data_IF_267087160457
#
_entry.id   IF_267087160457
#
_cell.length_a   1.000
_cell.length_b   1.000
_cell.length_c   1.000
_cell.angle_alpha   90.00
_cell.angle_beta   90.00
_cell.angle_gamma   90.00
#
_symmetry.space_group_name_H-M   'P 1'
#
loop_
_entity.id
_entity.type
_entity.pdbx_description
1 polymer ?
#
# COMPACT_ATOMS: atom_id res chain seq x y z
N UNK A 1 1.84 -3.86 -12.42
CA UNK A 1 2.50 -2.79 -11.90
C UNK A 1 4.11 -2.75 -11.97
N UNK A 2 4.57 -1.79 -12.18
CA UNK A 2 6.16 -1.76 -12.76
C UNK A 2 6.93 -1.70 -11.43
N UNK A 3 8.31 -2.27 -11.13
CA UNK A 3 8.78 -1.94 -10.51
C UNK A 3 9.36 -0.70 -9.92
N UNK A 4 9.53 0.78 -10.51
CA UNK A 4 9.42 1.97 -10.65
C UNK A 4 8.28 2.57 -9.90
N UNK A 5 7.16 1.96 -10.29
CA UNK A 5 6.03 2.26 -9.50
C UNK A 5 6.22 1.94 -7.84
N UNK A 6 6.29 1.04 -7.94
CA UNK A 6 6.64 0.12 -6.68
C UNK A 6 7.60 1.28 -5.82
N UNK A 7 8.62 1.06 -5.97
CA UNK A 7 9.91 2.44 -5.43
C UNK A 7 9.29 3.94 -5.15
N UNK A 8 9.08 4.34 -5.86
CA UNK A 8 8.11 5.84 -6.00
C UNK A 8 7.18 5.59 -4.39
N UNK A 9 6.42 4.74 -4.28
CA UNK A 9 4.86 4.54 -3.80
C UNK A 9 5.85 4.26 -2.23
N UNK A 10 7.09 3.43 -2.41
CA UNK A 10 7.92 3.36 -1.09
C UNK A 10 8.33 4.77 -0.56
N UNK A 11 9.16 5.33 -1.44
CA UNK A 11 9.77 6.33 -0.99
C UNK A 11 8.66 7.11 -0.28
N UNK A 12 7.34 7.76 -1.26
CA UNK A 12 6.58 8.56 -0.10
C UNK A 12 6.22 8.25 1.20
N UNK A 13 5.76 6.60 1.43
CA UNK A 13 5.19 6.11 2.05
C UNK A 13 6.47 6.24 3.37
N UNK A 14 7.48 5.96 3.14
CA UNK A 14 8.62 6.29 4.27
C UNK A 14 9.25 7.60 5.03
N UNK A 15 9.07 8.53 3.92
CA UNK A 15 9.06 10.09 3.74
C UNK A 15 8.15 10.29 5.00
N UNK A 16 6.65 9.48 4.56
CA UNK A 16 5.92 10.08 5.85
C UNK A 16 5.72 9.27 6.70
N UNK A 17 6.74 8.23 7.39
CA UNK A 17 6.88 7.79 8.62
C UNK A 17 6.57 6.47 8.74
N UNK A 18 6.70 5.53 7.90
CA UNK A 18 5.41 4.44 7.85
C UNK A 18 6.55 3.63 8.04
N UNK A 19 6.59 2.53 9.00
CA UNK A 19 7.49 1.75 9.17
C UNK A 19 7.49 -0.14 8.64
N UNK A 20 5.97 -0.40 7.65
CA UNK A 20 5.98 -1.17 7.29
C UNK A 20 5.04 -1.24 6.32
N UNK A 21 5.47 -1.60 5.24
CA UNK A 21 5.01 -1.30 3.79
C UNK A 21 4.43 -2.76 2.78
N UNK A 22 2.73 -2.82 2.24
CA UNK A 22 2.78 -3.78 2.01
C UNK A 22 1.49 -3.74 0.79
N UNK A 23 2.15 -4.44 -0.22
CA UNK A 23 1.31 -4.71 -1.37
C UNK A 23 0.07 -6.07 -0.86
N UNK A 24 -0.77 -6.13 -1.19
CA UNK A 24 -2.34 -7.01 -1.10
C UNK A 24 -3.13 -6.85 -2.52
N UNK A 25 -3.97 -7.75 -2.19
CA UNK A 25 -4.95 -7.90 -3.69
C UNK A 25 -4.00 -8.42 -4.66
N UNK A 26 -4.68 -8.03 -5.89
CA UNK A 26 -4.68 -8.68 -7.39
C UNK A 26 -3.10 -8.34 -7.20
N UNK A 27 -2.64 -7.09 -7.21
CA UNK A 27 -0.57 -6.90 -8.03
C UNK A 27 0.06 -7.45 -7.39
N UNK A 28 -0.68 -8.05 -5.78
CA UNK A 28 0.05 -8.74 -4.75
C UNK A 28 0.03 -9.94 -5.80
N UNK A 29 -0.67 -10.56 -5.88
CA UNK A 29 -1.53 -12.26 -6.31
C UNK A 29 -0.39 -11.80 -7.90
N UNK A 30 -0.32 -11.17 -8.43
CA UNK A 30 -0.12 -11.41 -10.02
C UNK A 30 -0.86 -11.26 -10.67
N UNK A 31 -2.40 -11.06 -10.96
CA UNK A 31 -3.30 -11.41 -11.22
C UNK A 31 -3.68 -10.06 -11.55
N UNK A 32 -3.42 -8.93 -11.34
CA UNK A 32 -3.87 -7.64 -11.86
C UNK A 32 -3.63 -7.14 -12.83
N UNK A 33 -4.14 -6.44 -14.03
CA UNK A 33 -3.86 -5.88 -15.12
C UNK A 33 -4.10 -4.37 -14.76
N UNK A 34 -3.77 -3.73 -16.26
CA UNK A 34 -3.07 -2.07 -16.22
C UNK A 34 -4.58 -1.12 -15.97
N UNK A 35 -5.72 -1.75 -15.47
CA UNK A 35 -6.54 -1.31 -15.10
C UNK A 35 -7.08 -1.22 -13.56
N UNK A 36 -6.59 -2.49 -12.99
CA UNK A 36 -6.40 -2.86 -11.51
C UNK A 36 -6.30 -1.57 -10.75
N UNK A 37 -7.01 -1.79 -9.26
CA UNK A 37 -6.55 -0.80 -8.51
C UNK A 37 -5.23 -1.25 -7.94
N UNK A 38 -4.80 -0.05 -7.15
CA UNK A 38 -3.35 -0.83 -6.10
C UNK A 38 -3.89 -0.58 -4.90
N UNK A 39 -3.46 -2.25 -4.30
CA UNK A 39 -4.10 -1.85 -2.68
C UNK A 39 -2.39 -2.14 -1.84
N UNK A 40 -2.50 -1.05 -1.24
CA UNK A 40 -1.11 -0.52 0.16
C UNK A 40 -1.55 -0.92 1.23
N UNK A 41 -1.19 -1.46 2.16
CA UNK A 41 -1.44 -1.64 3.64
C UNK A 41 -0.26 -0.87 4.73
N UNK A 42 -0.60 -0.12 5.21
CA UNK A 42 0.62 0.34 5.91
C UNK A 42 0.84 0.48 7.30
N UNK A 43 2.03 -0.08 8.00
CA UNK A 43 1.80 0.45 9.74
C UNK A 43 2.90 1.52 10.02
N UNK A 44 2.32 1.79 10.85
CA UNK A 44 3.60 3.25 11.14
C UNK A 44 3.12 4.53 10.70
N UNK A 45 2.15 4.36 10.38
CA UNK A 45 1.45 5.97 9.77
C UNK A 45 1.16 6.74 10.42
N UNK A 46 1.42 8.02 10.78
CA UNK A 46 0.80 8.64 11.38
C UNK A 46 -0.62 9.11 10.95
N UNK A 47 -2.07 9.24 11.85
CA UNK A 47 -3.19 9.42 11.34
C UNK A 47 -3.27 10.55 10.68
N UNK A 48 -2.75 12.00 11.07
CA UNK A 48 -2.74 13.02 10.40
C UNK A 48 -2.16 13.11 8.73
N UNK A 49 -1.50 12.35 8.77
CA UNK A 49 -0.63 12.57 7.43
C UNK A 49 -1.52 11.30 5.99
N UNK A 50 -2.82 10.38 6.86
CA UNK A 50 -3.13 9.45 5.83
C UNK A 50 -3.97 9.83 4.92
N UNK A 51 -4.93 11.27 4.75
CA UNK A 51 -5.42 11.39 3.55
C UNK A 51 -4.13 12.09 2.97
N UNK A 52 -3.42 12.72 2.87
CA UNK A 52 -2.51 13.87 2.65
C UNK A 52 -1.37 12.49 1.56
N UNK A 53 -0.81 11.77 1.66
CA UNK A 53 -0.32 10.39 1.87
C UNK A 53 -0.87 9.44 0.79
N UNK A 54 -2.06 9.24 0.97
CA UNK A 54 -3.08 8.68 -0.39
C UNK A 54 -3.46 9.51 -1.03
N UNK A 55 -3.93 10.60 -1.47
CA UNK A 55 -3.79 11.92 -2.34
C UNK A 55 -2.23 12.01 -3.34
N UNK A 56 -1.59 11.99 -2.51
CA UNK A 56 0.29 12.04 -2.91
C UNK A 56 -0.02 10.63 -4.17
N UNK A 57 0.08 9.52 -3.74
CA UNK A 57 -0.02 8.28 -3.80
C UNK A 57 -0.89 8.34 -5.33
N UNK A 58 -1.66 8.75 -5.24
CA UNK A 58 -3.14 8.19 -6.41
C UNK A 58 -2.63 9.56 -7.58
N UNK A 59 -2.34 10.90 -7.13
CA UNK A 59 -1.62 11.95 -8.19
C UNK A 59 -0.26 11.54 -8.97
N UNK A 60 0.82 10.60 -7.77
CA UNK A 60 2.02 10.95 -8.61
C UNK A 60 2.60 9.40 -9.23
N UNK A 61 1.22 8.43 -8.77
CA UNK A 61 0.93 6.58 -9.78
C UNK A 61 0.62 6.58 -11.15
N UNK A 62 -0.74 8.00 -10.65
CA UNK A 62 -1.32 8.31 -12.06
C UNK A 62 -2.51 7.25 -12.39
N UNK A 63 -2.91 6.47 -10.91
CA UNK A 63 -3.88 5.60 -10.64
C UNK A 63 -4.38 5.45 -9.21
N UNK A 64 -5.85 4.67 -9.07
CA UNK A 64 -6.50 4.18 -7.71
C UNK A 64 -5.77 3.80 -6.87
N UNK A 65 -5.56 3.88 -5.81
CA UNK A 65 -4.78 3.77 -4.31
C UNK A 65 -5.68 3.36 -3.20
N UNK A 66 -5.77 2.15 -2.67
CA UNK A 66 -6.68 1.65 -1.63
C UNK A 66 -5.47 1.33 -0.83
N UNK A 67 -5.28 2.79 0.42
CA UNK A 67 -4.45 2.69 1.67
C UNK A 67 -5.18 2.28 2.55
N UNK A 68 -4.61 0.97 3.01
CA UNK A 68 -5.31 0.51 4.37
C UNK A 68 -4.20 1.02 5.32
N UNK A 69 -4.60 1.39 6.65
CA UNK A 69 -3.95 1.42 8.21
C UNK A 69 -4.15 -0.09 9.03
N UNK A 70 -2.93 -0.79 8.94
CA UNK A 70 -3.38 -1.83 9.19
C UNK A 70 -2.85 -1.53 10.79
N UNK A 71 -2.94 -0.72 11.12
CA UNK A 71 -2.63 -0.70 12.96
C UNK A 71 -4.12 -0.27 13.43
N UNK A 72 -5.15 0.26 12.43
CA UNK A 72 -6.08 0.58 12.61
C UNK A 72 -7.24 -0.71 12.42
N UNK A 73 -6.54 -1.71 11.36
CA UNK A 73 -7.53 -2.52 11.07
C UNK A 73 -6.98 -4.22 11.31
N UNK A 74 -6.52 -4.41 12.12
CA UNK A 74 -5.36 -5.04 12.51
C UNK A 74 -6.17 -7.00 12.04
N UNK A 75 -7.34 -7.06 12.32
CA UNK A 75 -7.91 -7.67 12.00
C UNK A 75 -7.75 -8.32 10.63
N UNK A 76 -7.62 -7.65 9.79
CA UNK A 76 -7.55 -7.77 8.36
C UNK A 76 -6.22 -8.31 8.04
N UNK A 77 -5.09 -7.11 8.58
CA UNK A 77 -4.14 -7.38 8.48
C UNK A 77 -3.64 -9.02 8.73
N UNK A 78 -4.17 -9.17 10.01
CA UNK A 78 -3.46 -10.64 10.72
C UNK A 78 -4.76 -11.63 9.66
N UNK A 79 -5.54 -11.58 8.87
CA UNK A 79 -6.27 -12.36 8.01
C UNK A 79 -5.47 -12.34 6.90
N UNK A 80 -4.57 -11.37 6.20
CA UNK A 80 -4.04 -11.41 4.86
C UNK A 80 -2.74 -11.89 5.16
N UNK A 81 -1.78 -11.74 6.60
CA UNK A 81 -0.73 -12.47 6.64
C UNK A 81 -1.13 -13.91 6.79
N UNK A 82 -2.11 -14.66 7.21
CA UNK A 82 -2.88 -15.89 7.56
C UNK A 82 -2.80 -16.84 6.18
N UNK A 83 -3.68 -15.89 4.87
CA UNK A 83 -3.70 -16.40 3.56
C UNK A 83 -2.65 -16.14 2.23
N UNK A 84 -1.32 -15.21 3.34
CA UNK A 84 -0.17 -15.42 2.29
C UNK A 84 -0.28 -14.60 1.42
N UNK A 85 -1.23 -13.42 1.46
CA UNK A 85 -1.65 -12.73 0.84
C UNK A 85 -1.09 -11.08 0.61
N UNK A 86 -0.03 -11.20 2.02
CA UNK A 86 0.93 -9.64 1.82
C UNK A 86 2.00 -9.88 0.89
N UNK A 87 2.42 -9.18 0.57
CA UNK A 87 3.98 -8.79 -0.29
C UNK A 87 4.67 -7.71 0.21
N UNK A 88 5.64 -7.32 1.04
CA UNK A 88 6.17 -6.53 1.38
C UNK A 88 7.05 -5.58 0.83
N UNK A 89 6.72 -4.74 0.98
CA UNK A 89 7.43 -3.71 0.12
C UNK A 89 8.40 -2.42 0.42
N UNK A 90 9.51 -2.30 0.44
CA UNK A 90 10.54 -1.30 0.69
C UNK A 90 10.97 -1.40 2.15
#
# INVERSE_FOLDING_TARGET
>A
MNSKKLSVAADILKKAGCENLYLFGSHALGTADQHSDIDIGVTGLPPAQFFRVHSELEDTLDMKVDLVDFDCQRSFFELLQNLGELKRIG
#
